data_IF_188325650899
#
_entry.id   IF_188325650899
#
_cell.length_a   1.000
_cell.length_b   1.000
_cell.length_c   1.000
_cell.angle_alpha   90.00
_cell.angle_beta   90.00
_cell.angle_gamma   90.00
#
_symmetry.space_group_name_H-M   'P 1'
#
loop_
_entity.id
_entity.type
_entity.pdbx_description
1 polymer ?
#
# COMPACT_ATOMS: atom_id res chain seq x y z
N UNK A 1 -20.12 18.08 19.01
CA UNK A 1 -20.36 17.38 20.36
C UNK A 1 -18.57 16.60 20.83
N UNK A 2 -18.17 17.10 21.92
CA UNK A 2 -16.96 16.54 22.46
C UNK A 2 -16.38 14.87 22.21
N UNK A 3 -17.91 14.39 22.67
CA UNK A 3 -17.61 12.31 22.72
C UNK A 3 -17.81 12.17 21.49
N UNK A 4 -18.58 12.61 20.16
CA UNK A 4 -18.81 11.78 18.85
C UNK A 4 -17.10 12.13 18.32
N UNK A 5 -16.32 13.87 18.45
CA UNK A 5 -15.38 13.88 17.57
C UNK A 5 -13.95 13.10 18.67
N UNK A 6 -14.59 12.78 19.61
CA UNK A 6 -13.21 11.61 20.18
C UNK A 6 -13.39 10.34 19.54
N UNK A 7 -14.62 9.92 19.34
CA UNK A 7 -15.06 8.52 18.80
C UNK A 7 -14.18 8.61 16.94
N UNK A 8 -14.30 9.35 16.73
CA UNK A 8 -13.84 9.77 15.28
C UNK A 8 -12.34 9.78 15.21
N UNK A 9 -11.68 10.50 15.99
CA UNK A 9 -10.36 10.33 15.98
C UNK A 9 -9.70 9.33 16.55
N UNK A 10 -10.59 8.40 17.59
CA UNK A 10 -9.72 7.07 17.83
C UNK A 10 -10.02 6.03 16.91
N UNK A 11 -11.32 6.07 16.23
CA UNK A 11 -11.32 4.93 14.96
C UNK A 11 -10.14 5.63 13.60
N UNK A 12 -9.95 7.05 13.60
CA UNK A 12 -8.82 7.18 12.63
C UNK A 12 -7.50 6.93 13.15
N UNK A 13 -7.48 6.98 14.47
CA UNK A 13 -5.99 6.34 14.36
C UNK A 13 -6.21 4.93 14.72
N UNK A 14 -7.30 4.34 15.07
CA UNK A 14 -7.28 2.49 14.28
C UNK A 14 -6.94 2.25 13.23
N UNK A 15 -7.36 3.14 12.75
CA UNK A 15 -7.52 2.88 10.96
C UNK A 15 -5.99 3.36 10.24
N UNK A 16 -5.67 3.98 10.78
CA UNK A 16 -4.07 4.30 10.70
C UNK A 16 -3.10 3.34 10.93
N UNK A 17 -3.48 2.68 12.14
CA UNK A 17 -2.60 1.50 13.02
C UNK A 17 -2.70 0.53 12.10
N UNK A 18 -3.78 0.39 11.71
CA UNK A 18 -4.19 -1.28 10.62
C UNK A 18 -3.64 -0.97 9.38
N UNK A 19 -3.38 0.54 8.74
CA UNK A 19 -2.71 0.20 7.79
C UNK A 19 -1.45 0.29 7.62
N UNK A 20 -0.71 0.72 8.62
CA UNK A 20 0.68 0.36 9.05
C UNK A 20 1.09 -0.89 8.76
N UNK A 21 0.39 -1.93 9.36
CA UNK A 21 0.03 -3.41 9.53
C UNK A 21 -0.19 -3.93 8.28
N UNK A 22 -0.81 -3.53 7.63
CA UNK A 22 -1.15 -3.91 6.22
C UNK A 22 -0.13 -3.80 5.23
N UNK A 23 0.38 -5.28 4.95
CA UNK A 23 1.39 -5.53 3.83
C UNK A 23 0.66 -5.42 2.51
N UNK A 24 0.90 -5.13 1.69
CA UNK A 24 0.69 -5.27 0.08
C UNK A 24 1.76 -6.16 -0.69
N UNK A 25 1.64 -7.08 -1.23
CA UNK A 25 3.06 -7.57 -1.62
C UNK A 25 3.17 -7.64 -3.27
N UNK A 26 3.35 -7.66 -3.95
CA UNK A 26 3.27 -7.41 -5.98
C UNK A 26 4.97 -7.96 -6.03
N UNK A 27 5.11 -8.49 -7.20
CA UNK A 27 5.70 -9.11 -7.86
C UNK A 27 5.99 -8.91 -9.89
N UNK A 28 7.07 -9.07 -10.36
CA UNK A 28 7.19 -8.88 -11.38
C UNK A 28 8.58 -9.58 -12.02
N UNK A 29 8.32 -9.79 -13.42
CA UNK A 29 9.91 -10.41 -13.95
C UNK A 29 9.00 -12.16 -13.49
N UNK A 30 8.08 -12.73 -13.22
CA UNK A 30 7.51 -14.00 -12.97
C UNK A 30 8.60 -14.10 -11.26
N UNK A 31 8.16 -13.46 -9.94
CA UNK A 31 9.07 -13.56 -9.30
C UNK A 31 10.53 -13.00 -9.16
N UNK A 32 11.19 -12.59 -9.85
CA UNK A 32 12.39 -12.04 -10.05
C UNK A 32 12.42 -10.99 -9.16
N UNK A 33 11.61 -10.02 -8.90
CA UNK A 33 11.29 -8.87 -7.95
C UNK A 33 10.28 -9.13 -7.13
N UNK A 34 10.31 -9.04 -5.62
CA UNK A 34 8.70 -8.41 -5.22
C UNK A 34 9.47 -7.69 -4.32
N UNK A 35 8.39 -6.55 -4.19
CA UNK A 35 8.29 -5.36 -3.50
C UNK A 35 6.78 -5.92 -2.15
N UNK A 36 7.15 -5.26 -1.34
CA UNK A 36 6.22 -5.45 0.06
C UNK A 36 6.07 -3.54 0.07
N UNK A 37 5.02 -3.52 0.56
CA UNK A 37 3.68 -1.80 0.38
C UNK A 37 3.45 -1.89 1.62
N UNK A 38 3.61 -1.38 2.36
CA UNK A 38 2.65 -0.77 3.39
C UNK A 38 1.45 -0.16 3.12
N UNK A 39 -0.12 -0.29 3.75
CA UNK A 39 -1.08 0.45 3.91
C UNK A 39 -0.98 2.28 3.74
N UNK A 40 0.55 2.10 4.23
CA UNK A 40 0.64 3.87 4.18
C UNK A 40 1.48 4.17 2.93
N UNK A 41 1.53 3.38 2.02
CA UNK A 41 2.61 3.89 1.37
C UNK A 41 3.98 3.69 0.99
N UNK A 42 4.01 3.12 2.09
CA UNK A 42 5.44 3.01 2.38
C UNK A 42 6.12 1.66 1.83
N UNK A 43 7.42 1.65 1.02
CA UNK A 43 7.93 0.61 1.00
C UNK A 43 9.05 -0.36 1.99
N UNK A 44 8.45 -1.62 2.41
CA UNK A 44 8.96 -2.00 3.40
C UNK A 44 9.63 -2.84 3.14
N UNK A 45 9.67 -3.91 1.66
CA UNK A 45 10.78 -4.79 1.37
C UNK A 45 11.10 -4.59 0.24
N UNK A 46 12.00 -4.91 -1.09
CA UNK A 46 12.45 -5.18 -2.35
C UNK A 46 13.18 -6.64 -2.06
N UNK A 47 12.78 -7.43 -2.54
CA UNK A 47 13.58 -8.91 -2.76
C UNK A 47 13.41 -9.59 -4.49
N UNK A 48 15.10 -9.48 -4.43
CA UNK A 48 15.10 -9.46 -5.97
C UNK A 48 16.02 -11.21 -5.24
N UNK A 49 15.59 -12.11 -6.54
CA UNK A 49 16.01 -13.17 -6.77
C UNK A 49 16.86 -13.18 -7.87
N UNK A 50 17.83 -13.62 -7.50
CA UNK A 50 19.21 -13.39 -8.39
C UNK A 50 19.17 -14.60 -9.37
N UNK A 51 18.71 -15.40 -9.40
CA UNK A 51 18.46 -16.73 -9.88
C UNK A 51 17.89 -16.83 -11.41
N UNK A 52 17.23 -15.43 -11.26
CA UNK A 52 15.95 -14.84 -12.02
C UNK A 52 16.13 -13.70 -12.99
N UNK A 53 17.72 -12.93 -12.29
CA UNK A 53 17.83 -11.65 -13.05
C UNK A 53 18.67 -12.29 -13.99
N UNK A 54 18.92 -11.30 -15.01
CA UNK A 54 20.22 -11.37 -16.02
C UNK A 54 20.93 -10.08 -15.63
N UNK A 55 22.38 -10.03 -15.20
CA UNK A 55 22.90 -9.45 -14.68
C UNK A 55 23.64 -8.57 -16.23
N UNK A 56 23.59 -9.09 -17.31
CA UNK A 56 24.17 -8.61 -18.40
C UNK A 56 22.79 -7.15 -18.93
N UNK A 57 21.48 -7.22 -18.46
CA UNK A 57 20.43 -6.49 -18.93
C UNK A 57 20.39 -6.11 -17.36
N UNK A 58 20.65 -4.93 -17.23
CA UNK A 58 20.06 -4.35 -15.80
C UNK A 58 19.13 -3.60 -16.03
N UNK A 59 18.99 -2.92 -17.59
CA UNK A 59 17.64 -2.39 -17.48
C UNK A 59 16.32 -2.95 -17.40
N UNK A 60 16.17 -4.21 -17.38
CA UNK A 60 15.25 -5.32 -17.59
C UNK A 60 14.77 -4.94 -16.38
N UNK A 61 15.77 -5.14 -15.16
CA UNK A 61 15.87 -5.40 -13.84
C UNK A 61 15.25 -4.00 -13.25
N UNK A 62 15.90 -3.07 -14.31
CA UNK A 62 15.14 -1.41 -13.66
C UNK A 62 13.85 -1.59 -13.66
N UNK A 63 13.52 -2.15 -14.92
CA UNK A 63 11.85 -1.75 -15.36
C UNK A 63 11.14 -2.76 -14.66
N UNK A 64 11.68 -3.96 -14.34
CA UNK A 64 10.37 -4.90 -13.35
C UNK A 64 10.29 -4.25 -11.86
N UNK A 65 11.30 -3.41 -11.50
CA UNK A 65 11.34 -3.03 -9.69
C UNK A 65 10.39 -1.76 -10.64
N UNK A 66 9.99 -1.40 -11.33
CA UNK A 66 9.60 -0.19 -11.67
C UNK A 66 7.93 -0.26 -11.76
N UNK A 67 7.94 -1.51 -12.16
CA UNK A 67 6.28 -2.09 -12.42
C UNK A 67 6.03 -2.64 -11.24
N UNK A 68 6.72 -3.24 -9.85
CA UNK A 68 6.26 -3.69 -8.94
C UNK A 68 6.32 -2.37 -8.08
N UNK A 69 7.34 -1.96 -8.09
CA UNK A 69 6.91 -0.94 -7.39
C UNK A 69 5.39 -0.06 -7.56
N UNK A 70 5.38 0.43 -8.78
CA UNK A 70 3.99 0.83 -9.52
C UNK A 70 2.56 0.25 -8.69
N UNK A 71 2.68 -0.83 -9.26
CA UNK A 71 1.51 -1.83 -8.96
C UNK A 71 1.05 -2.05 -7.65
N UNK A 72 2.27 -2.12 -6.34
CA UNK A 72 2.27 -1.91 -5.37
C UNK A 72 1.69 -0.76 -4.76
N UNK A 73 2.07 0.48 -4.88
CA UNK A 73 1.68 1.85 -4.86
C UNK A 73 -0.11 1.87 -4.89
N UNK A 74 -0.34 1.98 -6.48
CA UNK A 74 -1.95 1.49 -7.02
C UNK A 74 -2.63 0.80 -6.09
N UNK A 75 -2.15 -0.42 -5.78
CA UNK A 75 -2.68 -1.74 -4.38
C UNK A 75 -2.74 -1.03 -3.27
N UNK A 76 -1.83 -0.37 -2.89
CA UNK A 76 -1.72 0.31 -1.21
C UNK A 76 -2.72 1.24 -1.21
N UNK A 77 -3.20 2.08 -2.43
CA UNK A 77 -3.70 3.23 -2.67
C UNK A 77 -5.39 2.97 -2.51
N UNK A 78 -5.40 1.38 -3.23
CA UNK A 78 -6.99 0.90 -3.17
C UNK A 78 -7.46 0.48 -1.51
N UNK A 79 -6.32 -0.31 -1.09
CA UNK A 79 -6.38 -0.80 0.64
C UNK A 79 -6.50 0.21 1.11
N UNK A 80 -5.82 1.13 1.19
CA UNK A 80 -5.99 2.33 1.90
C UNK A 80 -7.31 3.27 2.15
N UNK A 81 -8.05 3.36 0.58
CA UNK A 81 -8.84 3.32 0.32
C UNK A 81 -10.20 3.20 0.89
N UNK A 82 -10.04 1.79 0.96
CA UNK A 82 -11.04 0.58 1.27
C UNK A 82 -11.15 0.58 3.07
N UNK A 83 -10.20 0.70 3.36
CA UNK A 83 -9.74 1.14 5.20
C UNK A 83 -10.44 2.60 5.75
N UNK A 84 -10.49 4.01 4.54
CA UNK A 84 -10.72 4.96 4.87
C UNK A 84 -12.59 4.76 4.80
N UNK A 85 -12.71 4.10 3.56
CA UNK A 85 -14.25 3.92 3.07
C UNK A 85 -15.75 4.18 4.42
N UNK A 86 -15.55 3.55 5.56
CA UNK A 86 -16.43 3.52 6.71
C UNK A 86 -16.12 4.72 7.26
N UNK A 87 -15.12 5.42 7.46
CA UNK A 87 -15.09 6.93 7.87
C UNK A 87 -15.44 7.80 7.19
N UNK A 88 -14.99 7.95 5.65
CA UNK A 88 -15.55 8.69 4.65
C UNK A 88 -17.04 8.72 4.41
N UNK A 89 -17.70 7.29 4.68
CA UNK A 89 -19.22 7.23 4.73
C UNK A 89 -20.19 8.36 5.75
N UNK A 90 -19.40 8.68 6.75
CA UNK A 90 -19.93 9.60 7.77
C UNK A 90 -19.73 10.74 7.45
N UNK A 91 -18.59 11.19 6.64
CA UNK A 91 -18.45 12.66 6.20
C UNK A 91 -19.67 12.85 4.81
N UNK A 92 -19.71 11.67 4.24
CA UNK A 92 -20.59 11.58 3.28
C UNK A 92 -22.29 12.53 3.56
N UNK A 93 -22.63 11.98 4.79
CA UNK A 93 -23.99 12.11 5.35
C UNK A 93 -24.01 13.99 5.95
N UNK A 94 -23.03 14.33 5.94
CA UNK A 94 -22.91 15.80 6.16
C UNK A 94 -23.58 16.73 4.88
N UNK A 95 -24.08 16.30 3.83
CA UNK A 95 -24.59 17.06 3.28
C UNK A 95 -23.41 17.43 1.80
N UNK A 96 -22.62 16.67 1.59
CA UNK A 96 -21.95 16.77 0.69
C UNK A 96 -22.10 16.17 -0.28
#
# INVERSE_FOLDING_TARGET
MAFDQMKMLNKLRKAQSDLKKEIIEVEAGDGAVVVQITGELKIKKINIDSTRVDLDDISELEHWIEIAVRDGLAKAQEVAAEKMKPLMGGLGNLGL
#
